data_IF_309950081540
#
_entry.id   IF_309950081540
#
_cell.length_a   1.000
_cell.length_b   1.000
_cell.length_c   1.000
_cell.angle_alpha   90.00
_cell.angle_beta   90.00
_cell.angle_gamma   90.00
#
_symmetry.space_group_name_H-M   'P 1'
#
loop_
_entity.id
_entity.type
_entity.pdbx_description
1 polymer ?
#
# COMPACT_ATOMS: atom_id res chain seq x y z
N UNK A 1 -13.88 23.70 14.74
CA UNK A 1 -13.20 21.91 14.13
C UNK A 1 -12.36 21.50 13.36
N UNK A 2 -10.74 21.15 13.98
CA UNK A 2 -9.85 20.64 12.80
C UNK A 2 -10.62 19.68 12.06
N UNK A 3 -10.46 19.86 10.69
CA UNK A 3 -11.04 18.77 9.84
C UNK A 3 -9.38 18.35 9.56
N UNK A 4 -8.91 16.78 9.91
CA UNK A 4 -7.71 16.04 9.73
C UNK A 4 -7.84 15.78 8.21
N UNK A 5 -7.18 16.26 7.74
CA UNK A 5 -7.05 16.10 6.13
C UNK A 5 -6.00 14.84 6.12
N UNK A 6 -6.73 13.64 5.81
CA UNK A 6 -5.92 12.38 5.54
C UNK A 6 -5.38 12.51 4.29
N UNK A 7 -4.48 12.79 3.57
CA UNK A 7 -4.25 12.44 2.18
C UNK A 7 -3.77 10.81 1.79
N UNK A 8 -4.32 10.59 0.50
CA UNK A 8 -4.19 9.23 0.25
C UNK A 8 -2.92 8.53 -0.70
N UNK A 9 -2.68 7.62 -0.91
CA UNK A 9 -2.20 7.00 -1.97
C UNK A 9 -2.44 5.78 -2.29
N UNK A 10 -2.06 4.94 -3.41
CA UNK A 10 -2.75 4.03 -3.96
C UNK A 10 -0.79 3.11 -3.91
N UNK A 11 -0.69 1.77 -3.71
CA UNK A 11 0.26 1.16 -3.93
C UNK A 11 0.11 0.07 -4.85
N UNK A 12 0.80 0.10 -5.70
CA UNK A 12 0.89 -1.23 -7.01
C UNK A 12 1.81 -2.18 -6.54
N UNK A 13 1.68 -3.33 -5.92
CA UNK A 13 2.44 -4.60 -6.09
C UNK A 13 2.59 -5.51 -7.01
N UNK A 14 4.45 -5.61 -7.28
CA UNK A 14 4.45 -7.18 -8.09
C UNK A 14 4.82 -8.03 -7.21
N UNK A 15 4.40 -9.21 -7.13
CA UNK A 15 4.40 -10.35 -6.24
C UNK A 15 5.30 -11.18 -6.70
N UNK A 16 6.16 -12.22 -5.82
CA UNK A 16 6.73 -13.40 -6.59
C UNK A 16 5.61 -14.00 -6.78
N UNK A 17 5.77 -15.16 -7.65
CA UNK A 17 4.65 -16.41 -8.28
C UNK A 17 4.17 -17.13 -7.11
N UNK A 18 3.25 -16.87 -6.94
CA UNK A 18 2.51 -18.06 -5.73
C UNK A 18 2.42 -17.82 -4.43
N UNK A 19 3.16 -16.15 -4.65
CA UNK A 19 2.86 -15.40 -3.00
C UNK A 19 2.11 -14.18 -2.64
N UNK A 20 1.14 -13.62 -3.84
CA UNK A 20 0.06 -13.05 -3.99
C UNK A 20 -0.91 -13.32 -2.53
N UNK A 21 -1.03 -14.23 -2.55
CA UNK A 21 -2.18 -14.19 -1.13
C UNK A 21 -1.06 -14.37 0.06
N UNK A 22 0.02 -14.14 0.14
CA UNK A 22 0.67 -14.35 1.76
C UNK A 22 0.31 -12.66 1.52
N UNK A 23 1.20 -12.15 0.49
CA UNK A 23 1.37 -10.56 0.64
C UNK A 23 0.08 -9.98 0.89
N UNK A 24 -1.20 -10.42 0.06
CA UNK A 24 -2.19 -9.86 1.03
C UNK A 24 -2.95 -9.84 1.75
N UNK A 25 -2.33 -11.06 2.24
CA UNK A 25 -3.10 -11.37 3.87
C UNK A 25 -2.00 -10.16 4.88
N UNK A 26 -0.76 -10.39 4.39
CA UNK A 26 0.22 -9.14 4.76
C UNK A 26 -0.39 -8.21 5.15
N UNK A 27 -1.18 -7.46 3.80
CA UNK A 27 -1.16 -5.77 3.77
C UNK A 27 -2.69 -5.71 4.59
N UNK A 28 -3.39 -6.66 4.89
CA UNK A 28 -4.90 -6.44 5.60
C UNK A 28 -4.19 -5.75 7.03
N UNK A 29 -3.11 -6.31 7.69
CA UNK A 29 -2.58 -6.69 8.95
C UNK A 29 -2.00 -5.06 9.57
N UNK A 30 -2.15 -4.58 8.19
CA UNK A 30 -1.33 -2.92 8.33
C UNK A 30 -2.38 -2.02 8.39
N UNK A 31 -2.18 -1.02 9.83
CA UNK A 31 -3.51 -0.63 10.09
C UNK A 31 -3.93 0.83 9.06
N UNK A 32 -2.71 1.29 8.11
CA UNK A 32 -2.91 2.14 7.64
C UNK A 32 -3.26 1.96 6.08
N UNK A 33 -3.47 0.70 5.91
CA UNK A 33 -4.24 0.22 4.76
C UNK A 33 -5.73 0.41 4.93
N UNK A 34 -6.15 1.26 3.90
CA UNK A 34 -7.62 1.25 3.88
C UNK A 34 -8.91 -0.14 3.01
N UNK A 35 -7.97 -0.43 1.86
CA UNK A 35 -8.70 -1.12 1.15
C UNK A 35 -6.91 -1.86 0.45
N UNK A 36 -7.48 -3.58 0.20
CA UNK A 36 -6.50 -4.27 -0.77
C UNK A 36 -7.28 -5.24 -1.13
N UNK A 37 -6.43 -5.31 -2.84
CA UNK A 37 -7.35 -6.08 -3.55
C UNK A 37 -6.13 -6.78 -4.74
N UNK A 38 -7.18 -8.03 -4.73
CA UNK A 38 -6.23 -8.59 -6.63
C UNK A 38 -6.51 -8.12 -7.26
N UNK A 39 -5.37 -7.33 -8.32
CA UNK A 39 -5.73 -7.01 -9.70
C UNK A 39 -4.77 -7.48 -11.06
N UNK A 40 -5.50 -8.07 -11.86
CA UNK A 40 -5.39 -8.65 -12.76
C UNK A 40 -4.43 -7.54 -14.37
N UNK A 41 -3.26 -7.76 -14.47
CA UNK A 41 -2.57 -7.29 -14.79
C UNK A 41 -0.82 -6.67 -15.04
N UNK A 42 -0.21 -5.77 -14.85
CA UNK A 42 1.24 -5.31 -14.86
C UNK A 42 1.36 -5.92 -13.38
N UNK A 43 0.84 -5.15 -12.78
CA UNK A 43 0.61 -5.41 -11.14
C UNK A 43 -0.26 -6.68 -10.31
N UNK A 44 -0.17 -7.38 -9.84
CA UNK A 44 -0.62 -8.38 -8.57
C UNK A 44 -1.66 -8.20 -7.89
N UNK A 45 -1.19 -7.22 -7.42
CA UNK A 45 -2.14 -6.52 -5.88
C UNK A 45 -2.18 -4.84 -6.21
N UNK A 46 -3.36 -4.03 -5.22
CA UNK A 46 -3.35 -2.85 -5.15
C UNK A 46 -3.95 -2.59 -3.75
N UNK A 47 -2.94 -1.61 -2.80
CA UNK A 47 -3.17 -1.25 -2.40
C UNK A 47 -3.74 0.52 -1.63
N UNK A 48 -4.74 0.36 -1.19
CA UNK A 48 -4.96 1.95 -0.62
C UNK A 48 -4.58 2.37 1.26
N UNK A 49 -3.59 3.22 0.75
CA UNK A 49 -3.33 4.08 2.26
C UNK A 49 -3.90 5.54 2.44
N UNK A 50 -4.04 5.51 3.49
CA UNK A 50 -4.95 6.53 4.26
C UNK A 50 -3.41 7.16 5.22
N UNK A 51 -2.97 8.69 5.31
CA UNK A 51 -2.01 9.16 6.02
C UNK A 51 -2.17 10.09 6.78
N UNK A 52 -1.94 10.83 7.49
CA UNK A 52 -1.88 12.25 7.96
C UNK A 52 -0.54 13.30 7.34
N UNK A 53 0.68 12.70 7.33
CA UNK A 53 1.70 13.42 6.45
C UNK A 53 2.66 12.21 5.92
N UNK A 54 3.60 13.27 5.00
CA UNK A 54 5.08 12.24 4.25
C UNK A 54 5.81 11.29 4.83
N UNK A 55 6.01 11.08 6.27
CA UNK A 55 6.58 10.48 7.13
C UNK A 55 6.42 9.30 7.23
N UNK A 56 4.90 9.51 7.53
CA UNK A 56 3.76 8.23 7.79
C UNK A 56 3.70 7.60 6.87
N UNK A 57 3.87 8.37 5.55
CA UNK A 57 3.66 7.68 4.29
C UNK A 57 5.28 6.54 3.90
N UNK A 58 6.10 7.23 4.79
CA UNK A 58 7.06 6.75 3.78
C UNK A 58 8.02 5.87 5.05
N UNK A 59 7.01 5.94 6.45
CA UNK A 59 7.29 5.29 7.21
C UNK A 59 7.05 3.68 6.82
N UNK A 60 5.29 3.63 6.92
CA UNK A 60 4.25 2.64 6.24
C UNK A 60 5.14 2.15 4.48
N UNK A 61 5.05 2.31 3.65
CA UNK A 61 6.13 2.01 2.75
C UNK A 61 7.35 1.33 2.71
N UNK A 62 8.72 2.38 3.13
CA UNK A 62 9.67 1.47 2.93
C UNK A 62 9.84 1.03 4.48
N UNK A 63 8.95 0.61 5.08
CA UNK A 63 9.38 -0.04 6.67
C UNK A 63 8.37 -1.32 6.51
N UNK A 64 7.56 -1.40 6.69
CA UNK A 64 6.10 -2.58 6.62
C UNK A 64 5.94 -2.73 5.12
N UNK A 65 5.42 -1.94 4.13
CA UNK A 65 5.33 -2.60 2.60
C UNK A 65 6.37 -3.60 1.68
N UNK A 66 7.09 -3.07 1.55
CA UNK A 66 8.23 -3.65 1.06
C UNK A 66 8.94 -4.84 1.57
N UNK A 67 8.85 -4.79 3.00
CA UNK A 67 9.66 -5.88 3.84
C UNK A 67 8.76 -7.45 3.60
N UNK A 68 7.48 -7.04 3.85
CA UNK A 68 6.86 -8.11 3.38
C UNK A 68 7.53 -9.36 2.21
N UNK A 69 7.72 -10.60 3.11
CA UNK A 69 8.36 -11.74 2.17
C UNK A 69 7.47 -12.04 0.64
N UNK A 70 8.24 -11.91 -0.35
CA UNK A 70 7.30 -12.15 -1.75
C UNK A 70 7.05 -10.95 -2.61
N UNK A 71 6.93 -9.51 -1.65
CA UNK A 71 7.05 -8.74 -2.37
C UNK A 71 8.86 -8.01 -3.81
N UNK A 72 8.07 -7.86 -4.96
CA UNK A 72 9.20 -8.30 -5.49
C UNK A 72 9.59 -6.13 -6.11
N UNK A 73 8.66 -5.76 -6.11
CA UNK A 73 8.45 -4.20 -6.57
C UNK A 73 7.01 -3.72 -6.29
N UNK A 74 7.10 -2.40 -5.65
CA UNK A 74 6.09 -1.51 -5.47
C UNK A 74 6.29 -0.13 -6.67
N UNK A 75 5.20 0.46 -6.69
CA UNK A 75 4.67 1.64 -7.59
C UNK A 75 3.79 2.68 -6.51
N UNK A 76 4.25 3.50 -6.34
CA UNK A 76 3.51 4.57 -5.45
C UNK A 76 2.98 5.31 -6.08
N UNK A 77 1.50 5.69 -6.27
CA UNK A 77 0.83 6.84 -6.95
C UNK A 77 -0.24 7.68 -5.71
N UNK A 78 0.87 8.92 -5.29
CA UNK A 78 -0.06 9.87 -4.22
C UNK A 78 -1.38 10.19 -5.08
N UNK A 79 -2.27 10.11 -4.31
CA UNK A 79 -3.17 11.18 -4.82
C UNK A 79 -3.15 13.04 -4.55
N UNK A 80 -3.51 13.44 -5.77
CA UNK A 80 -3.32 15.15 -5.53
C UNK A 80 -4.81 15.48 -5.12
N UNK A 81 -5.07 16.08 -3.94
CA UNK A 81 -6.58 16.77 -3.55
C UNK A 81 -6.69 17.23 -4.05
N UNK A 82 -8.03 17.42 -4.77
CA UNK A 82 -8.56 18.49 -6.07
C UNK A 82 -9.28 19.81 -4.89
#
# INVERSE_FOLDING_TARGET
>A
MMRIRMSTAFVLFKCQPQRELEVYLALLEIDSVSETHVAYGEYDLVARIDFEDEKEMAKTLIGNMRSIPGVQKTETLIAVEA
#
